data_IF_508116447619
#
_entry.id   IF_508116447619
#
_cell.length_a   1.000
_cell.length_b   1.000
_cell.length_c   1.000
_cell.angle_alpha   90.00
_cell.angle_beta   90.00
_cell.angle_gamma   90.00
#
_symmetry.space_group_name_H-M   'P 1'
#
loop_
_entity.id
_entity.type
_entity.pdbx_description
1 polymer ?
2 water ?
#
# COMPACT_ATOMS: atom_id res chain seq x y z
N UNK A 10 8.61 -14.08 -8.32
CA UNK A 10 7.82 -14.67 -7.19
C UNK A 10 8.32 -16.08 -6.77
N UNK A 11 8.74 -16.88 -7.76
CA UNK A 11 9.48 -18.11 -7.46
C UNK A 11 10.89 -17.69 -7.04
N UNK A 12 11.16 -16.39 -7.15
CA UNK A 12 12.47 -15.84 -6.83
C UNK A 12 12.61 -15.60 -5.33
N UNK A 13 11.57 -15.90 -4.55
CA UNK A 13 11.66 -15.73 -3.12
C UNK A 13 11.36 -17.02 -2.35
N UNK A 14 11.91 -17.08 -1.13
CA UNK A 14 11.68 -18.19 -0.20
C UNK A 14 11.58 -17.74 1.28
N UNK A 15 10.67 -18.34 2.02
CA UNK A 15 10.60 -18.22 3.50
C UNK A 15 12.00 -18.28 4.12
N UNK A 16 12.27 -17.38 5.07
CA UNK A 16 13.58 -17.29 5.68
C UNK A 16 14.44 -16.17 5.15
N UNK A 18 15.61 -12.37 4.39
CA UNK A 18 15.55 -11.06 5.09
C UNK A 18 14.82 -10.09 4.18
N UNK A 19 14.39 -8.94 4.72
CA UNK A 19 13.84 -7.90 3.86
C UNK A 19 14.80 -7.45 2.74
N UNK A 20 16.11 -7.43 3.01
CA UNK A 20 17.12 -7.09 1.99
C UNK A 20 17.17 -8.11 0.87
N UNK A 21 17.08 -9.40 1.18
CA UNK A 21 17.02 -10.43 0.15
C UNK A 21 15.75 -10.39 -0.69
N UNK A 22 14.60 -10.23 -0.07
CA UNK A 22 13.38 -10.06 -0.85
C UNK A 22 13.39 -8.80 -1.75
N UNK A 23 13.77 -7.65 -1.18
CA UNK A 23 13.83 -6.41 -1.96
C UNK A 23 14.85 -6.51 -3.12
N UNK A 24 15.92 -7.26 -2.92
CA UNK A 24 16.86 -7.54 -4.02
C UNK A 24 16.20 -8.38 -5.12
N UNK A 25 15.38 -9.36 -4.75
CA UNK A 25 14.67 -10.21 -5.76
C UNK A 25 13.50 -9.55 -6.46
N UNK A 26 12.64 -8.84 -5.72
CA UNK A 26 11.39 -8.33 -6.26
C UNK A 26 11.32 -6.83 -6.33
N UNK A 27 12.21 -6.17 -5.61
CA UNK A 27 12.11 -4.72 -5.41
C UNK A 27 11.36 -4.58 -4.08
N UNK A 28 11.28 -3.34 -3.60
CA UNK A 28 10.49 -2.99 -2.41
C UNK A 28 9.03 -3.08 -2.89
N UNK A 29 8.08 -3.19 -1.94
CA UNK A 29 6.66 -3.39 -2.31
C UNK A 29 5.98 -2.06 -2.66
N UNK A 30 4.83 -2.13 -3.32
CA UNK A 30 4.09 -0.93 -3.66
C UNK A 30 3.65 -0.32 -2.30
N UNK A 32 3.27 -0.87 2.27
CA UNK A 32 3.64 -1.69 3.46
C UNK A 32 2.99 -1.04 4.66
N UNK A 33 2.93 -1.79 5.75
CA UNK A 33 2.11 -1.19 6.85
C UNK A 33 2.98 -0.16 7.55
N UNK A 34 2.44 1.05 7.82
CA UNK A 34 3.28 2.19 8.30
C UNK A 34 3.64 2.05 9.80
N UNK A 35 2.86 1.24 10.53
CA UNK A 35 3.13 1.12 11.97
C UNK A 35 4.42 0.30 12.22
N UNK A 36 5.29 0.78 13.14
CA UNK A 36 6.56 0.14 13.40
C UNK A 36 7.73 0.65 12.59
N UNK A 37 7.50 1.44 11.53
CA UNK A 37 8.58 1.97 10.70
C UNK A 37 9.04 3.33 11.18
N UNK A 38 10.24 3.74 10.72
CA UNK A 38 10.85 5.00 11.20
C UNK A 38 10.54 6.30 10.45
N UNK A 39 10.07 6.19 9.22
CA UNK A 39 9.79 7.38 8.41
C UNK A 39 8.44 7.26 7.72
N UNK A 40 7.64 8.30 7.90
CA UNK A 40 6.33 8.51 7.30
C UNK A 40 6.37 9.78 6.45
N UNK A 41 5.83 9.66 5.23
CA UNK A 41 5.86 10.77 4.27
C UNK A 41 4.47 11.07 3.79
N UNK A 42 4.03 12.32 3.96
CA UNK A 42 2.75 12.77 3.54
C UNK A 42 2.92 13.69 2.35
N UNK A 43 2.00 13.57 1.39
CA UNK A 43 1.91 14.54 0.28
C UNK A 43 0.46 14.92 0.22
N UNK A 44 0.13 16.16 0.57
CA UNK A 44 -1.24 16.52 0.70
C UNK A 44 -1.86 16.95 -0.61
N UNK A 45 -2.35 15.98 -1.38
CA UNK A 45 -2.93 16.21 -2.70
C UNK A 45 -4.40 15.97 -2.71
N UNK A 46 -5.02 16.62 -3.68
CA UNK A 46 -6.43 16.69 -3.84
C UNK A 46 -7.18 16.94 -2.53
N UNK A 47 -6.60 17.79 -1.68
CA UNK A 47 -7.23 18.28 -0.44
C UNK A 47 -7.40 19.80 -0.52
N UNK A 48 -8.65 20.28 -0.57
CA UNK A 48 -8.86 21.75 -0.61
C UNK A 48 -8.12 22.48 0.51
N UNK A 49 -7.83 23.74 0.34
CA UNK A 49 -7.13 24.49 1.37
C UNK A 49 -5.64 24.54 1.23
N UNK A 50 -5.12 23.92 0.17
CA UNK A 50 -3.68 23.91 -0.10
C UNK A 50 -3.20 25.35 -0.34
N UNK A 51 -2.01 25.69 0.17
CA UNK A 51 -1.44 27.05 0.05
C UNK A 51 0.03 26.99 -0.36
N UNK A 52 0.52 28.01 -1.07
CA UNK A 52 1.94 28.07 -1.41
C UNK A 52 2.26 27.91 -2.88
N UNK A 53 3.55 27.95 -3.18
CA UNK A 53 4.02 27.83 -4.56
C UNK A 53 4.69 26.53 -4.80
N UNK A 54 4.59 25.64 -3.81
CA UNK A 54 5.01 24.29 -4.04
C UNK A 54 4.15 23.27 -3.31
N UNK A 55 4.23 22.02 -3.75
CA UNK A 55 3.38 20.94 -3.15
C UNK A 55 3.71 20.84 -1.64
N UNK A 56 2.70 20.97 -0.78
CA UNK A 56 2.91 20.77 0.65
C UNK A 56 3.22 19.28 0.95
N UNK A 57 4.24 19.03 1.79
CA UNK A 57 4.54 17.62 2.16
C UNK A 57 4.94 17.65 3.64
N UNK A 58 5.13 16.45 4.21
CA UNK A 58 5.54 16.37 5.61
C UNK A 58 6.29 15.08 5.78
N UNK A 59 7.52 15.14 6.33
CA UNK A 59 8.25 13.96 6.62
C UNK A 59 8.38 13.82 8.13
N UNK A 60 7.94 12.69 8.69
CA UNK A 60 8.02 12.40 10.13
C UNK A 60 8.98 11.28 10.43
N UNK A 61 9.82 11.53 11.44
CA UNK A 61 10.75 10.54 11.91
C UNK A 61 10.32 10.03 13.26
N UNK A 62 10.30 8.72 13.40
CA UNK A 62 9.96 8.05 14.62
C UNK A 62 11.16 7.22 15.12
N UNK A 63 11.30 7.16 16.43
CA UNK A 63 12.34 6.24 16.99
C UNK A 63 11.88 4.79 17.04
N UNK A 64 12.73 3.88 17.53
CA UNK A 64 12.35 2.47 17.49
C UNK A 64 11.18 2.14 18.38
N UNK A 65 10.80 3.06 19.28
CA UNK A 65 9.61 2.84 20.10
C UNK A 65 8.32 3.43 19.49
N UNK A 66 8.39 4.02 18.30
CA UNK A 66 7.16 4.54 17.68
C UNK A 66 6.80 5.94 18.14
N UNK A 67 7.79 6.63 18.71
CA UNK A 67 7.57 8.00 19.17
C UNK A 67 8.09 9.00 18.18
N UNK A 68 7.28 10.01 17.90
CA UNK A 68 7.69 11.09 16.98
C UNK A 68 8.89 11.92 17.50
N UNK A 69 10.01 11.87 16.76
CA UNK A 69 11.20 12.67 17.11
C UNK A 69 11.55 13.87 16.21
N UNK A 70 11.03 13.91 14.99
CA UNK A 70 11.29 15.06 14.14
C UNK A 70 10.12 15.33 13.20
N UNK A 71 9.82 16.61 13.03
CA UNK A 71 8.74 17.07 12.17
C UNK A 71 9.39 17.91 11.08
N UNK A 72 9.31 17.44 9.83
CA UNK A 72 9.93 18.19 8.76
C UNK A 72 8.92 18.61 7.72
N UNK A 73 8.54 19.88 7.78
CA UNK A 73 7.67 20.48 6.80
C UNK A 73 8.43 21.00 5.61
N UNK A 74 7.77 21.01 4.48
CA UNK A 74 8.46 21.40 3.28
C UNK A 74 7.31 21.92 2.44
N UNK A 75 7.42 23.21 2.12
CA UNK A 75 8.49 24.02 2.74
C UNK A 75 8.19 24.36 4.22
N UNK B 10 2.33 0.38 -26.63
CA UNK B 10 3.36 -0.03 -27.63
C UNK B 10 2.71 -0.59 -28.92
N UNK B 11 3.57 -0.86 -29.91
CA UNK B 11 3.19 -1.57 -31.14
C UNK B 11 2.80 -3.08 -30.98
N UNK B 12 2.93 -3.63 -29.77
CA UNK B 12 2.62 -5.04 -29.50
C UNK B 12 1.15 -5.27 -29.11
N UNK B 13 0.30 -4.26 -29.24
CA UNK B 13 -1.13 -4.49 -29.04
C UNK B 13 -1.94 -4.17 -30.30
N UNK B 14 -3.07 -4.86 -30.44
CA UNK B 14 -3.92 -4.73 -31.61
C UNK B 14 -5.36 -4.68 -31.19
N UNK B 15 -6.10 -3.81 -31.82
CA UNK B 15 -7.52 -3.90 -31.74
C UNK B 15 -7.98 -5.36 -31.97
N UNK B 16 -8.97 -5.77 -31.19
CA UNK B 16 -9.45 -7.15 -31.20
C UNK B 16 -8.86 -8.02 -30.11
N UNK B 18 -8.04 -9.49 -26.39
CA UNK B 18 -8.76 -9.64 -25.14
C UNK B 18 -7.92 -8.92 -24.04
N UNK B 19 -8.55 -8.66 -22.89
CA UNK B 19 -7.81 -8.09 -21.76
C UNK B 19 -6.62 -8.94 -21.35
N UNK B 20 -6.73 -10.28 -21.43
CA UNK B 20 -5.55 -11.17 -21.18
C UNK B 20 -4.41 -10.96 -22.14
N UNK B 21 -4.69 -10.90 -23.45
CA UNK B 21 -3.62 -10.64 -24.40
C UNK B 21 -2.97 -9.29 -24.15
N UNK B 22 -3.78 -8.30 -23.89
CA UNK B 22 -3.23 -6.91 -23.64
C UNK B 22 -2.38 -6.86 -22.38
N UNK B 23 -2.92 -7.48 -21.33
CA UNK B 23 -2.13 -7.60 -20.06
C UNK B 23 -0.85 -8.43 -20.20
N UNK B 24 -0.86 -9.44 -21.07
CA UNK B 24 0.40 -10.20 -21.31
C UNK B 24 1.43 -9.36 -22.06
N UNK B 25 0.98 -8.57 -23.03
CA UNK B 25 1.87 -7.65 -23.78
C UNK B 25 2.40 -6.46 -23.02
N UNK B 26 1.53 -5.78 -22.23
CA UNK B 26 1.90 -4.51 -21.56
C UNK B 26 1.93 -4.56 -20.02
N UNK B 27 1.34 -5.62 -19.45
CA UNK B 27 1.11 -5.69 -18.01
C UNK B 27 -0.30 -5.10 -17.84
N UNK B 28 -0.84 -5.20 -16.62
CA UNK B 28 -2.09 -4.48 -16.26
C UNK B 28 -1.78 -2.99 -16.18
N UNK B 29 -2.81 -2.14 -16.28
CA UNK B 29 -2.60 -0.72 -16.30
C UNK B 29 -2.41 -0.13 -14.92
N UNK B 30 -1.84 1.07 -14.85
CA UNK B 30 -1.69 1.76 -13.55
C UNK B 30 -3.07 2.01 -12.96
N UNK B 32 -7.63 1.95 -13.68
CA UNK B 32 -8.72 1.49 -14.59
C UNK B 32 -9.99 2.00 -14.08
N UNK B 33 -11.02 1.99 -14.89
CA UNK B 33 -12.33 2.48 -14.36
C UNK B 33 -12.90 1.43 -13.43
N UNK B 34 -13.32 1.81 -12.21
CA UNK B 34 -13.74 0.79 -11.22
C UNK B 34 -15.11 0.19 -11.57
N UNK B 35 -15.91 0.88 -12.38
CA UNK B 35 -17.31 0.42 -12.67
C UNK B 35 -17.24 -0.78 -13.61
N UNK B 36 -17.91 -1.88 -13.27
CA UNK B 36 -17.94 -3.08 -14.12
C UNK B 36 -17.00 -4.16 -13.62
N UNK B 37 -16.14 -3.85 -12.66
CA UNK B 37 -15.20 -4.88 -12.17
C UNK B 37 -15.77 -5.59 -10.92
N UNK B 38 -15.13 -6.68 -10.50
CA UNK B 38 -15.65 -7.43 -9.33
C UNK B 38 -14.98 -7.16 -7.98
N UNK B 39 -13.84 -6.46 -8.00
CA UNK B 39 -13.18 -6.24 -6.72
C UNK B 39 -12.73 -4.78 -6.61
N UNK B 40 -13.14 -4.09 -5.53
CA UNK B 40 -12.69 -2.78 -5.19
C UNK B 40 -11.91 -2.82 -3.87
N UNK B 41 -10.88 -1.97 -3.77
CA UNK B 41 -9.98 -2.01 -2.63
C UNK B 41 -9.74 -0.58 -2.20
N UNK B 42 -10.16 -0.30 -0.96
CA UNK B 42 -9.96 1.01 -0.41
C UNK B 42 -8.79 0.97 0.58
N UNK B 43 -8.01 2.04 0.58
CA UNK B 43 -6.93 2.17 1.59
C UNK B 43 -7.13 3.55 2.14
N UNK B 44 -7.48 3.59 3.41
CA UNK B 44 -7.85 4.89 3.94
C UNK B 44 -6.61 5.62 4.54
N UNK B 45 -5.91 6.37 3.68
CA UNK B 45 -4.70 7.05 4.09
C UNK B 45 -4.89 8.55 4.01
N UNK B 46 -4.07 9.27 4.80
CA UNK B 46 -4.02 10.73 4.85
C UNK B 46 -5.41 11.27 5.17
N UNK B 47 -6.14 10.46 5.94
CA UNK B 47 -7.48 10.79 6.37
C UNK B 47 -7.49 10.84 7.87
N UNK B 48 -7.61 12.06 8.46
CA UNK B 48 -7.74 12.16 9.92
C UNK B 48 -8.82 11.22 10.53
N UNK B 49 -8.60 10.77 11.76
CA UNK B 49 -9.51 9.86 12.42
C UNK B 49 -9.12 8.39 12.39
N UNK B 50 -8.01 8.07 11.71
CA UNK B 50 -7.57 6.68 11.60
C UNK B 50 -7.32 6.15 12.99
N UNK B 51 -7.72 4.91 13.23
CA UNK B 51 -7.52 4.20 14.50
C UNK B 51 -6.89 2.80 14.31
N UNK B 52 -6.19 2.31 15.34
CA UNK B 52 -5.66 0.95 15.30
C UNK B 52 -4.17 0.87 15.01
N UNK B 53 -3.71 -0.36 14.89
CA UNK B 53 -2.31 -0.65 14.83
C UNK B 53 -1.92 -1.23 13.50
N UNK B 54 -2.87 -1.24 12.55
CA UNK B 54 -2.50 -1.46 11.17
C UNK B 54 -3.29 -0.52 10.24
N UNK B 55 -2.81 -0.39 9.03
CA UNK B 55 -3.51 0.43 8.00
C UNK B 55 -4.95 -0.06 7.76
N UNK B 56 -5.94 0.80 7.98
CA UNK B 56 -7.31 0.39 7.68
C UNK B 56 -7.55 0.20 6.16
N UNK B 57 -8.16 -0.90 5.79
CA UNK B 57 -8.50 -1.12 4.39
C UNK B 57 -9.90 -1.70 4.27
N UNK B 58 -10.41 -1.75 3.04
CA UNK B 58 -11.73 -2.37 2.80
C UNK B 58 -11.69 -3.01 1.42
N UNK B 59 -12.06 -4.28 1.34
CA UNK B 59 -12.16 -5.03 0.09
C UNK B 59 -13.57 -5.39 -0.15
N UNK B 60 -14.13 -4.88 -1.24
CA UNK B 60 -15.52 -5.17 -1.63
C UNK B 60 -15.60 -6.06 -2.84
N UNK B 61 -16.41 -7.11 -2.75
CA UNK B 61 -16.60 -7.99 -3.89
C UNK B 61 -18.00 -7.77 -4.47
N UNK B 62 -18.08 -7.61 -5.79
CA UNK B 62 -19.33 -7.42 -6.50
C UNK B 62 -19.55 -8.62 -7.43
N UNK B 63 -20.83 -8.96 -7.64
CA UNK B 63 -21.15 -9.95 -8.69
C UNK B 63 -21.11 -9.38 -10.11
N UNK B 64 -21.55 -10.18 -11.09
CA UNK B 64 -21.66 -9.70 -12.47
C UNK B 64 -22.55 -8.50 -12.72
N UNK B 65 -23.61 -8.34 -11.93
CA UNK B 65 -24.60 -7.25 -12.10
C UNK B 65 -24.16 -5.99 -11.44
N UNK B 66 -22.91 -6.02 -10.94
CA UNK B 66 -22.37 -4.92 -10.20
C UNK B 66 -23.00 -4.78 -8.83
N UNK B 67 -23.46 -5.90 -8.26
CA UNK B 67 -24.06 -5.92 -6.93
C UNK B 67 -23.07 -6.44 -5.86
N UNK B 68 -23.02 -5.71 -4.76
CA UNK B 68 -22.07 -6.01 -3.68
C UNK B 68 -22.45 -7.30 -2.97
N UNK B 69 -21.54 -8.27 -2.94
CA UNK B 69 -21.88 -9.56 -2.30
C UNK B 69 -21.02 -9.81 -1.06
N UNK B 70 -19.86 -9.13 -0.92
CA UNK B 70 -18.99 -9.37 0.22
C UNK B 70 -18.27 -8.09 0.63
N UNK B 71 -18.34 -7.83 1.94
CA UNK B 71 -17.63 -6.73 2.56
C UNK B 71 -16.51 -7.26 3.46
N UNK B 72 -15.26 -6.84 3.21
CA UNK B 72 -14.16 -7.35 4.02
C UNK B 72 -13.34 -6.18 4.59
N UNK B 73 -13.68 -5.82 5.82
CA UNK B 73 -12.97 -4.76 6.59
C UNK B 73 -11.75 -5.30 7.27
N UNK B 74 -10.66 -4.54 7.24
CA UNK B 74 -9.45 -4.88 7.98
C UNK B 74 -8.95 -3.57 8.63
N UNK B 75 -8.73 -3.59 9.95
CA UNK B 75 -8.99 -4.78 10.77
C UNK B 75 -10.51 -5.11 10.83
N UNK B 76 -10.87 -6.31 11.26
CA UNK B 76 -12.29 -6.66 11.40
C UNK B 76 -13.05 -5.70 12.37
N UNK B 77 -14.19 -5.13 11.93
CA UNK B 77 -15.03 -4.24 12.78
C UNK B 77 -15.55 -4.94 14.07
N UNK C 10 -3.18 20.75 7.83
CA UNK C 10 -4.44 21.29 8.43
C UNK C 10 -4.84 20.42 9.64
N UNK C 11 -3.89 20.25 10.57
CA UNK C 11 -4.15 19.58 11.86
C UNK C 11 -2.86 19.39 12.65
N UNK C 12 -2.97 19.18 13.97
CA UNK C 12 -1.84 19.38 14.91
C UNK C 12 -1.14 18.19 15.57
N UNK C 13 0.16 18.14 15.32
CA UNK C 13 1.01 17.12 15.87
C UNK C 13 2.10 17.80 16.70
N UNK C 14 2.66 17.03 17.64
CA UNK C 14 3.87 17.44 18.38
C UNK C 14 4.84 16.28 18.66
N UNK C 15 6.12 16.57 18.64
CA UNK C 15 7.15 15.58 19.02
C UNK C 15 6.73 14.86 20.30
N UNK C 16 7.05 13.59 20.41
CA UNK C 16 6.64 12.76 21.54
C UNK C 16 5.35 11.97 21.35
N UNK C 18 2.82 9.22 19.74
CA UNK C 18 3.03 7.84 19.23
C UNK C 18 2.48 7.85 17.81
N UNK C 19 2.74 6.78 17.09
CA UNK C 19 2.21 6.67 15.71
C UNK C 19 0.65 6.67 15.72
N UNK C 20 0.05 6.06 16.76
CA UNK C 20 -1.41 6.10 16.91
C UNK C 20 -1.93 7.52 17.04
N UNK C 21 -1.28 8.34 17.88
CA UNK C 21 -1.67 9.72 17.99
C UNK C 21 -1.51 10.49 16.67
N UNK C 22 -0.40 10.27 15.95
CA UNK C 22 -0.17 11.02 14.68
C UNK C 22 -1.21 10.58 13.64
N UNK C 23 -1.48 9.28 13.59
CA UNK C 23 -2.44 8.72 12.58
C UNK C 23 -3.87 9.24 12.88
N UNK C 24 -4.18 9.41 14.17
CA UNK C 24 -5.49 9.97 14.52
C UNK C 24 -5.60 11.43 14.04
N UNK C 25 -4.51 12.17 14.22
CA UNK C 25 -4.48 13.59 13.87
C UNK C 25 -4.43 13.84 12.34
N UNK C 26 -3.55 13.12 11.64
CA UNK C 26 -3.31 13.38 10.21
C UNK C 26 -3.77 12.29 9.28
N UNK C 27 -4.04 11.10 9.83
CA UNK C 27 -4.25 9.91 9.02
C UNK C 27 -2.90 9.22 8.90
N UNK C 28 -2.89 8.00 8.36
CA UNK C 28 -1.64 7.32 7.99
C UNK C 28 -1.01 8.07 6.81
N UNK C 29 0.30 7.90 6.58
CA UNK C 29 0.99 8.64 5.51
C UNK C 29 0.77 8.02 4.11
N UNK C 30 1.04 8.80 3.07
CA UNK C 30 0.97 8.27 1.69
C UNK C 30 1.99 7.16 1.54
N UNK C 32 5.62 5.03 3.43
CA UNK C 32 6.46 4.83 4.59
C UNK C 32 7.55 3.89 4.27
N UNK C 33 8.57 3.90 5.07
CA UNK C 33 9.68 3.03 4.71
C UNK C 33 9.34 1.55 4.97
N UNK C 34 9.53 0.64 3.98
CA UNK C 34 9.04 -0.72 4.19
C UNK C 34 9.89 -1.58 5.19
N UNK C 35 11.15 -1.19 5.41
CA UNK C 35 12.09 -1.95 6.22
C UNK C 35 11.70 -1.83 7.68
N UNK C 36 11.64 -2.98 8.38
CA UNK C 36 11.27 -2.94 9.79
C UNK C 36 9.80 -3.19 10.07
N UNK C 37 8.93 -3.15 9.04
CA UNK C 37 7.57 -3.52 9.29
C UNK C 37 7.27 -4.98 8.98
N UNK C 38 6.05 -5.41 9.26
CA UNK C 38 5.68 -6.83 9.20
C UNK C 38 4.95 -7.27 7.94
N UNK C 39 4.33 -6.32 7.25
CA UNK C 39 3.51 -6.70 6.08
C UNK C 39 3.89 -5.87 4.85
N UNK C 40 4.29 -6.57 3.78
CA UNK C 40 4.57 -5.97 2.47
C UNK C 40 3.50 -6.44 1.47
N UNK C 41 3.09 -5.54 0.59
CA UNK C 41 2.03 -5.83 -0.37
C UNK C 41 2.48 -5.38 -1.74
N UNK C 42 2.58 -6.34 -2.65
CA UNK C 42 2.94 -6.06 -4.04
C UNK C 42 1.72 -6.13 -4.96
N UNK C 43 1.63 -5.20 -5.92
CA UNK C 43 0.63 -5.31 -6.98
C UNK C 43 1.40 -5.09 -8.27
N UNK C 44 1.53 -6.16 -9.06
CA UNK C 44 2.44 -6.12 -10.22
C UNK C 44 1.76 -5.52 -11.45
N UNK C 45 1.84 -4.20 -11.57
CA UNK C 45 1.20 -3.44 -12.66
C UNK C 45 2.22 -3.05 -13.70
N UNK C 46 1.76 -2.96 -14.96
CA UNK C 46 2.52 -2.38 -16.05
C UNK C 46 3.79 -3.21 -16.24
N UNK C 47 3.67 -4.48 -15.92
CA UNK C 47 4.79 -5.41 -16.14
C UNK C 47 4.36 -6.46 -17.15
N UNK C 48 4.99 -6.42 -18.34
CA UNK C 48 4.67 -7.44 -19.35
C UNK C 48 4.79 -8.88 -18.83
N UNK C 49 3.98 -9.76 -19.39
CA UNK C 49 3.96 -11.17 -18.97
C UNK C 49 2.94 -11.52 -17.90
N UNK C 50 2.09 -10.55 -17.55
CA UNK C 50 1.00 -10.79 -16.59
C UNK C 50 0.09 -11.87 -17.16
N UNK C 51 -0.30 -12.79 -16.27
CA UNK C 51 -1.22 -13.88 -16.62
C UNK C 51 -2.38 -14.00 -15.67
N UNK C 52 -3.51 -14.48 -16.16
CA UNK C 52 -4.63 -14.75 -15.29
C UNK C 52 -5.82 -13.83 -15.52
N UNK C 53 -6.87 -14.10 -14.78
CA UNK C 53 -8.10 -13.38 -14.97
C UNK C 53 -8.28 -12.36 -13.88
N UNK C 54 -7.26 -12.24 -13.03
CA UNK C 54 -7.29 -11.21 -12.01
C UNK C 54 -5.87 -10.62 -11.81
N UNK C 55 -5.83 -9.43 -11.25
CA UNK C 55 -4.56 -8.74 -10.97
C UNK C 55 -3.71 -9.58 -10.01
N UNK C 56 -2.52 -9.92 -10.46
CA UNK C 56 -1.54 -10.62 -9.63
C UNK C 56 -1.04 -9.75 -8.45
N UNK C 57 -1.05 -10.31 -7.25
CA UNK C 57 -0.61 -9.61 -6.06
C UNK C 57 0.18 -10.53 -5.17
N UNK C 58 0.85 -9.94 -4.16
CA UNK C 58 1.65 -10.76 -3.26
C UNK C 58 1.66 -10.07 -1.92
N UNK C 59 1.31 -10.81 -0.87
CA UNK C 59 1.40 -10.29 0.49
C UNK C 59 2.43 -11.10 1.26
N UNK C 60 3.43 -10.42 1.79
CA UNK C 60 4.51 -11.03 2.52
C UNK C 60 4.44 -10.66 4.02
N UNK C 61 4.66 -11.66 4.88
CA UNK C 61 4.68 -11.42 6.32
C UNK C 61 6.06 -11.69 6.79
N UNK C 62 6.59 -10.72 7.54
CA UNK C 62 7.89 -10.81 8.15
C UNK C 62 7.77 -10.83 9.67
N UNK C 63 8.67 -11.53 10.36
CA UNK C 63 8.63 -11.47 11.83
C UNK C 63 9.32 -10.20 12.42
N UNK C 64 9.48 -10.12 13.76
CA UNK C 64 10.06 -8.91 14.39
C UNK C 64 11.49 -8.69 13.96
N UNK C 65 12.13 -9.75 13.49
CA UNK C 65 13.55 -9.69 13.06
C UNK C 65 13.75 -9.40 11.58
N UNK C 66 12.66 -9.34 10.80
CA UNK C 66 12.77 -8.97 9.42
C UNK C 66 12.99 -10.15 8.51
N UNK C 67 12.57 -11.33 8.95
CA UNK C 67 12.74 -12.52 8.16
C UNK C 67 11.39 -12.98 7.65
N UNK C 68 11.34 -13.40 6.40
CA UNK C 68 10.11 -13.79 5.78
C UNK C 68 9.53 -15.13 6.31
N UNK C 69 8.27 -15.11 6.75
CA UNK C 69 7.65 -16.30 7.31
C UNK C 69 6.41 -16.76 6.60
N UNK C 70 5.80 -15.94 5.73
CA UNK C 70 4.65 -16.35 4.98
C UNK C 70 4.61 -15.61 3.65
N UNK C 71 4.34 -16.38 2.62
CA UNK C 71 4.20 -15.88 1.26
C UNK C 71 2.76 -16.16 0.88
N UNK C 72 1.99 -15.09 0.59
CA UNK C 72 0.61 -15.25 0.22
C UNK C 72 0.42 -14.73 -1.20
N UNK C 73 0.21 -15.65 -2.14
CA UNK C 73 0.06 -15.33 -3.57
C UNK C 73 -1.40 -15.22 -3.97
N UNK C 74 -2.30 -15.53 -3.04
CA UNK C 74 -3.74 -15.41 -3.34
C UNK C 74 -3.94 -14.08 -4.06
N UNK C 75 -4.38 -14.12 -5.35
CA UNK C 75 -4.77 -15.27 -6.25
C UNK C 75 -3.69 -16.35 -6.68
N UNK C 76 -3.91 -17.66 -6.48
CA UNK C 76 -5.01 -18.29 -5.72
C UNK C 76 -4.79 -19.82 -5.72
#
# INVERSE_FOLDING_TARGET
QGNYLTANDVSKIRVGXTQQQVAYALGTPLXSDPFGTNTWFYVFRQQPGHEGVTQQTLTLTFNSSGVLTNIDNKPALSGNLEHHHHHH
QGNYLTANDVSKIRVGXTQQQVAYALGTPLXSDPFGTNTWFYVFRQQPGHEGVTQQTLTLTFNSSGVLTNIDNKPALSGNLEHHHHHH
QGNYLTANDVSKIRVGXTQQQVAYALGTPLXSDPFGTNTWFYVFRQQPGHEGVTQQTLTLTFNSSGVLTNIDNKPALSGNLEHHHHHH
#
